data_IF_027044950040
#
_entry.id   IF_027044950040
#
_cell.length_a   1.000
_cell.length_b   1.000
_cell.length_c   1.000
_cell.angle_alpha   90.00
_cell.angle_beta   90.00
_cell.angle_gamma   90.00
#
_symmetry.space_group_name_H-M   'P 1'
#
loop_
_entity.id
_entity.type
_entity.pdbx_description
1 polymer ?
#
# COMPACT_ATOMS: atom_id res chain seq x y z
N UNK A 1 64.99 -42.83 23.00
CA UNK A 1 63.59 -41.97 22.12
C UNK A 1 63.00 -41.40 23.00
N UNK A 2 63.76 -39.80 23.39
CA UNK A 2 62.71 -38.80 23.89
C UNK A 2 61.84 -38.51 22.95
N UNK A 3 60.29 -37.61 23.15
CA UNK A 3 60.44 -36.76 24.79
C UNK A 3 58.73 -36.38 24.46
N UNK A 4 58.08 -36.74 25.41
CA UNK A 4 56.50 -36.17 25.64
C UNK A 4 56.11 -34.55 25.01
N UNK A 5 55.39 -34.00 24.35
CA UNK A 5 54.27 -32.87 24.14
C UNK A 5 53.16 -33.08 24.04
N UNK A 6 52.31 -32.60 25.03
CA UNK A 6 51.06 -31.87 25.49
C UNK A 6 50.85 -30.30 24.49
N UNK A 7 49.37 -30.83 23.86
CA UNK A 7 49.26 -29.54 23.59
C UNK A 7 47.83 -29.57 22.94
N UNK A 8 46.44 -29.46 24.44
CA UNK A 8 45.87 -27.71 24.30
C UNK A 8 44.53 -27.95 24.20
N UNK A 9 43.28 -28.13 24.88
CA UNK A 9 41.94 -27.81 24.37
C UNK A 9 41.53 -26.44 23.86
N UNK A 10 41.53 -26.59 23.10
CA UNK A 10 40.72 -25.17 22.21
C UNK A 10 39.45 -24.99 22.48
N UNK A 11 39.61 -23.83 23.58
CA UNK A 11 37.54 -23.68 24.13
C UNK A 11 36.95 -23.03 23.21
N UNK A 12 35.89 -23.58 22.36
CA UNK A 12 34.97 -22.79 21.35
C UNK A 12 34.41 -21.75 22.45
N UNK A 13 34.69 -20.76 22.86
CA UNK A 13 33.93 -19.43 23.30
C UNK A 13 32.88 -19.47 22.26
N UNK A 14 31.58 -19.86 22.74
CA UNK A 14 29.70 -19.83 22.02
C UNK A 14 29.98 -18.10 21.75
N UNK A 15 29.84 -17.35 20.97
CA UNK A 15 29.32 -16.34 20.97
C UNK A 15 28.02 -16.32 20.80
N UNK A 16 27.41 -15.60 21.79
CA UNK A 16 25.82 -15.81 21.89
C UNK A 16 25.79 -14.93 20.99
N UNK A 17 25.44 -14.82 19.76
CA UNK A 17 24.88 -13.61 19.17
C UNK A 17 23.34 -13.69 19.47
N UNK A 18 23.11 -12.36 20.24
CA UNK A 18 21.54 -12.05 20.39
C UNK A 18 21.16 -11.61 19.42
N UNK A 19 19.53 -11.83 19.35
CA UNK A 19 18.96 -11.74 18.73
C UNK A 19 18.24 -10.28 17.67
N UNK A 20 19.01 -9.50 17.47
CA UNK A 20 18.51 -8.50 17.01
C UNK A 20 17.90 -8.63 15.74
N UNK A 21 17.70 -9.99 15.15
CA UNK A 21 16.89 -10.14 13.61
C UNK A 21 15.62 -9.67 13.82
N UNK A 22 14.96 -10.45 14.54
CA UNK A 22 13.33 -10.24 14.52
C UNK A 22 12.52 -8.95 14.12
N UNK A 23 13.13 -7.73 14.85
CA UNK A 23 12.72 -6.58 15.09
C UNK A 23 13.04 -5.75 13.21
N UNK A 24 14.37 -6.02 12.80
CA UNK A 24 14.44 -5.45 12.17
C UNK A 24 13.67 -5.90 10.51
N UNK A 25 13.49 -7.37 10.12
CA UNK A 25 12.63 -8.42 9.55
C UNK A 25 11.77 -6.96 9.46
N UNK A 26 11.15 -6.97 10.48
CA UNK A 26 9.45 -6.74 10.47
C UNK A 26 9.92 -5.63 9.62
N UNK A 27 10.30 -4.43 10.16
CA UNK A 27 10.47 -3.13 9.92
C UNK A 27 10.76 -3.25 8.27
N UNK A 28 11.53 -3.79 8.02
CA UNK A 28 12.07 -3.95 6.31
C UNK A 28 10.70 -4.43 5.24
N UNK A 29 10.19 -5.54 5.88
CA UNK A 29 8.62 -5.95 5.12
C UNK A 29 7.84 -4.94 5.12
N UNK A 30 7.30 -4.50 6.40
CA UNK A 30 6.45 -3.30 6.22
C UNK A 30 6.82 -1.86 5.59
N UNK A 31 8.05 -1.95 5.35
CA UNK A 31 8.65 -0.49 4.61
C UNK A 31 8.61 -0.86 2.80
N UNK A 32 9.01 -2.44 2.55
CA UNK A 32 8.59 -3.08 1.03
C UNK A 32 7.06 -3.33 0.66
N UNK A 33 6.09 -3.35 1.64
CA UNK A 33 4.94 -3.28 1.14
C UNK A 33 4.65 -1.90 0.96
N UNK A 34 4.82 -0.81 1.83
CA UNK A 34 4.38 0.42 1.79
C UNK A 34 5.40 1.86 0.03
N UNK A 35 6.19 0.47 -0.05
CA UNK A 35 7.09 0.89 -1.31
C UNK A 35 6.50 0.52 -2.53
N UNK A 36 6.67 -0.69 -2.70
CA UNK A 36 5.16 -1.50 -3.45
C UNK A 36 3.98 -1.05 -3.83
N UNK A 37 3.42 -0.40 -2.96
CA UNK A 37 1.92 0.00 -2.90
C UNK A 37 2.38 1.15 -3.83
N UNK A 38 2.88 2.68 -3.44
CA UNK A 38 3.46 3.58 -4.18
C UNK A 38 3.90 3.74 -5.26
N UNK A 39 4.72 2.56 -5.51
CA UNK A 39 5.40 2.20 -7.10
C UNK A 39 3.80 2.27 -7.77
N UNK A 40 3.29 1.10 -7.36
CA UNK A 40 1.75 0.61 -7.95
C UNK A 40 1.00 1.94 -8.32
N UNK A 41 0.42 2.66 -7.27
CA UNK A 41 -0.34 3.74 -7.31
C UNK A 41 -0.02 4.56 -8.39
N UNK A 42 1.49 5.18 -8.29
CA UNK A 42 1.89 6.22 -9.39
C UNK A 42 2.30 5.42 -11.07
N UNK A 43 2.03 4.05 -11.17
CA UNK A 43 1.75 3.18 -12.40
C UNK A 43 0.28 3.31 -12.87
N UNK A 44 0.02 3.29 -11.95
CA UNK A 44 -1.80 3.12 -11.88
C UNK A 44 -2.23 4.61 -12.20
N UNK A 45 -1.72 5.38 -11.74
CA UNK A 45 -2.18 6.54 -12.03
C UNK A 45 -1.69 7.10 -13.55
N UNK A 46 -0.35 6.77 -13.75
CA UNK A 46 0.07 7.03 -15.22
C UNK A 46 -0.80 6.25 -16.38
N UNK A 47 -1.18 4.85 -15.75
CA UNK A 47 -1.60 4.42 -16.91
C UNK A 47 -3.15 5.18 -16.81
N UNK A 48 -4.16 5.41 -15.79
CA UNK A 48 -5.15 6.07 -16.15
C UNK A 48 -4.77 7.25 -16.64
N UNK A 49 -3.94 8.18 -16.72
CA UNK A 49 -3.59 9.11 -17.42
C UNK A 49 -3.71 9.07 -19.20
N UNK A 50 -3.00 7.80 -19.43
CA UNK A 50 -3.39 7.59 -21.10
C UNK A 50 -4.80 8.15 -21.71
N UNK A 51 -5.96 7.73 -20.84
CA UNK A 51 -7.76 8.22 -21.63
C UNK A 51 -7.71 9.01 -21.00
N UNK A 52 -8.64 9.93 -21.52
CA UNK A 52 -9.61 11.05 -21.14
C UNK A 52 -10.41 10.57 -20.13
N UNK A 53 -10.87 9.72 -20.48
CA UNK A 53 -12.45 9.30 -19.91
C UNK A 53 -12.39 7.35 -19.49
N UNK A 54 -12.29 7.03 -18.35
CA UNK A 54 -13.30 5.69 -18.22
C UNK A 54 -14.36 5.45 -17.81
N UNK A 55 -14.96 4.30 -18.71
CA UNK A 55 -16.05 3.64 -17.80
C UNK A 55 -15.89 2.90 -16.67
N UNK A 56 -16.95 3.19 -15.22
CA UNK A 56 -16.43 2.93 -14.30
C UNK A 56 -18.03 2.45 -13.52
N UNK A 57 -18.71 1.33 -13.81
CA UNK A 57 -19.56 0.77 -13.21
C UNK A 57 -20.52 1.47 -14.02
N UNK A 58 -20.39 1.00 -15.48
CA UNK A 58 -21.16 1.84 -16.35
C UNK A 58 -21.54 3.28 -16.76
N UNK A 59 -20.50 4.11 -16.22
CA UNK A 59 -20.69 5.20 -15.93
C UNK A 59 -19.15 5.81 -16.40
N UNK A 60 -19.32 6.73 -17.23
CA UNK A 60 -18.13 7.60 -17.72
C UNK A 60 -18.06 8.82 -17.02
N UNK A 61 -16.52 8.34 -16.90
CA UNK A 61 -15.42 9.39 -15.41
C UNK A 61 -14.60 9.37 -15.93
N UNK A 62 -13.81 10.53 -15.94
CA UNK A 62 -12.86 11.38 -15.96
C UNK A 62 -11.64 10.94 -14.96
N UNK A 63 -10.77 10.33 -16.33
CA UNK A 63 -9.46 9.42 -15.30
C UNK A 63 -8.56 10.10 -14.42
N UNK A 64 -8.22 11.29 -14.86
CA UNK A 64 -7.68 12.18 -14.16
C UNK A 64 -8.01 12.32 -12.63
N UNK A 65 -9.18 12.71 -12.09
CA UNK A 65 -10.04 12.47 -11.13
C UNK A 65 -9.42 11.25 -10.42
N UNK A 66 -10.48 9.88 -10.87
CA UNK A 66 -9.88 8.67 -10.77
C UNK A 66 -8.84 8.17 -10.02
N UNK A 67 -7.57 8.68 -10.46
CA UNK A 67 -6.47 8.38 -10.79
C UNK A 67 -6.12 9.16 -9.40
N UNK A 68 -6.43 10.11 -8.85
CA UNK A 68 -6.07 10.97 -7.59
C UNK A 68 -6.50 10.49 -6.47
N UNK A 69 -7.54 9.61 -6.33
CA UNK A 69 -8.58 9.26 -5.25
C UNK A 69 -7.85 7.99 -4.37
N UNK A 70 -6.90 7.06 -4.89
CA UNK A 70 -6.20 6.40 -4.28
C UNK A 70 -5.29 6.96 -3.57
N UNK A 71 -4.42 8.17 -3.74
CA UNK A 71 -3.61 8.80 -3.23
C UNK A 71 -4.46 9.81 -1.78
N UNK A 72 -5.12 10.24 -2.53
CA UNK A 72 -6.20 11.08 -1.60
C UNK A 72 -6.34 10.39 -0.68
N UNK A 73 -6.87 9.09 -0.28
CA UNK A 73 -7.67 8.32 0.63
C UNK A 73 -5.93 8.18 1.65
N UNK A 74 -4.97 7.39 0.70
CA UNK A 74 -3.69 7.24 1.81
C UNK A 74 -3.26 8.53 2.55
N UNK A 75 -3.11 9.55 1.92
CA UNK A 75 -3.35 11.22 2.32
C UNK A 75 -4.03 11.34 3.75
N UNK A 76 -5.06 10.85 3.97
CA UNK A 76 -6.08 10.74 4.88
C UNK A 76 -5.90 9.72 5.81
N UNK A 77 -5.21 9.14 5.70
CA UNK A 77 -5.18 8.01 6.57
C UNK A 77 -6.47 6.78 6.33
N UNK A 78 -7.11 6.93 5.89
CA UNK A 78 -7.90 6.21 5.70
C UNK A 78 -7.66 4.84 4.07
N UNK A 79 -8.52 3.91 4.80
CA UNK A 79 -8.05 2.42 4.61
C UNK A 79 -9.38 1.84 3.84
N UNK A 80 -9.52 1.65 2.35
CA UNK A 80 -10.23 0.74 2.12
C UNK A 80 -10.30 -0.64 2.22
N UNK A 81 -11.39 -1.48 2.48
CA UNK A 81 -11.28 -2.70 2.88
C UNK A 81 -12.59 -3.33 2.15
N UNK A 82 -12.55 -4.42 1.80
CA UNK A 82 -13.73 -5.32 1.18
C UNK A 82 -14.89 -5.22 1.77
N UNK A 83 -16.17 -4.70 1.66
CA UNK A 83 -17.20 -5.34 2.15
C UNK A 83 -16.92 -3.89 3.03
N UNK A 84 -16.50 -2.79 2.75
CA UNK A 84 -16.96 -1.22 3.55
C UNK A 84 -18.54 -0.91 3.39
N UNK A 85 -19.13 -0.51 4.67
CA UNK A 85 -20.69 0.12 4.97
C UNK A 85 -20.32 1.37 3.61
N UNK A 86 -21.60 1.82 3.26
CA UNK A 86 -22.27 2.81 2.79
C UNK A 86 -21.38 3.87 3.44
N UNK A 87 -22.27 3.95 4.74
CA UNK A 87 -22.27 5.13 5.96
C UNK A 87 -19.91 4.93 6.00
N UNK A 88 -19.33 4.44 5.91
CA UNK A 88 -17.97 4.19 5.93
C UNK A 88 -17.13 5.35 4.30
N UNK A 89 -17.74 4.64 3.26
CA UNK A 89 -17.76 5.19 1.68
C UNK A 89 -17.96 6.70 1.57
N UNK A 90 -19.07 7.00 2.22
CA UNK A 90 -19.35 8.13 2.65
C UNK A 90 -18.82 9.13 3.51
N UNK A 91 -18.03 9.00 4.19
CA UNK A 91 -17.22 9.40 5.25
C UNK A 91 -16.20 9.65 4.31
N UNK A 92 -15.35 8.40 3.58
CA UNK A 92 -14.45 8.65 2.25
C UNK A 92 -14.23 9.47 1.33
N UNK A 93 -15.66 9.58 0.85
CA UNK A 93 -16.45 10.29 0.06
C UNK A 93 -15.94 11.98 0.24
N UNK A 94 -16.78 12.28 0.84
CA UNK A 94 -16.52 13.65 1.48
C UNK A 94 -15.23 14.19 1.95
N UNK A 95 -14.38 12.95 2.95
CA UNK A 95 -12.92 13.31 2.51
C UNK A 95 -12.51 13.95 1.77
N UNK A 96 -12.73 13.11 0.66
CA UNK A 96 -11.64 13.19 -0.92
C UNK A 96 -12.43 14.85 -1.34
N UNK A 97 -13.59 15.00 -1.28
CA UNK A 97 -14.25 16.08 -2.02
C UNK A 97 -14.02 17.42 -0.87
N UNK A 98 -13.56 17.25 0.36
CA UNK A 98 -13.12 18.46 1.60
C UNK A 98 -11.98 18.76 0.61
N UNK A 99 -10.56 17.80 0.59
CA UNK A 99 -9.47 17.43 0.20
C UNK A 99 -9.03 17.94 -1.60
N UNK A 100 -9.61 17.87 -1.74
CA UNK A 100 -9.69 18.14 -3.74
C UNK A 100 -11.33 18.55 -4.06
N UNK A 101 -11.50 19.49 -4.07
CA UNK A 101 -12.63 20.24 -4.90
C UNK A 101 -12.89 19.75 -5.94
N UNK A 102 -11.71 19.74 -6.81
CA UNK A 102 -11.73 19.68 -8.39
C UNK A 102 -12.72 17.80 -7.98
N UNK A 103 -12.84 16.83 -7.74
CA UNK A 103 -13.24 16.17 -7.81
C UNK A 103 -14.94 16.42 -7.18
N UNK A 104 -15.80 15.44 -8.62
CA UNK A 104 -16.97 15.76 -7.89
C UNK A 104 -17.53 14.73 -7.06
N UNK A 105 -18.69 14.70 -5.91
CA UNK A 105 -18.87 13.67 -5.19
C UNK A 105 -19.40 12.63 -6.16
N UNK A 106 -20.10 12.34 -7.56
CA UNK A 106 -19.85 11.14 -8.22
C UNK A 106 -18.94 10.32 -8.56
N UNK A 107 -17.57 11.45 -8.71
CA UNK A 107 -16.61 10.67 -9.29
C UNK A 107 -15.78 10.08 -7.92
N UNK A 108 -16.02 11.10 -6.77
CA UNK A 108 -15.25 10.07 -5.49
C UNK A 108 -15.92 8.81 -5.20
N UNK A 109 -17.86 8.86 -5.12
CA UNK A 109 -18.46 7.83 -5.02
C UNK A 109 -17.97 6.82 -5.71
N UNK A 110 -17.84 6.65 -7.05
CA UNK A 110 -17.33 5.31 -7.79
C UNK A 110 -16.32 5.07 -8.21
N UNK A 111 -15.54 6.10 -8.08
CA UNK A 111 -14.04 6.17 -7.70
C UNK A 111 -13.20 4.92 -6.68
N UNK A 112 -13.97 5.37 -5.26
CA UNK A 112 -13.81 4.64 -3.89
C UNK A 112 -14.53 3.35 -3.92
N UNK A 113 -15.78 3.28 -4.62
CA UNK A 113 -16.44 1.81 -4.92
C UNK A 113 -15.83 0.86 -5.64
N UNK A 114 -15.30 1.42 -7.05
CA UNK A 114 -14.68 0.65 -7.76
C UNK A 114 -13.39 0.20 -7.17
N UNK A 115 -12.48 0.44 -6.34
CA UNK A 115 -11.90 0.46 -5.72
C UNK A 115 -11.03 -1.09 -4.83
N UNK A 116 -11.89 -1.02 -3.67
CA UNK A 116 -12.45 -2.57 -3.58
C UNK A 116 -13.15 -3.70 -4.51
N UNK A 117 -13.98 -3.17 -5.54
CA UNK A 117 -14.77 -3.79 -6.43
C UNK A 117 -14.15 -3.82 -7.54
N UNK A 118 -13.24 -4.95 -8.24
CA UNK A 118 -12.65 -5.28 -9.38
C UNK A 118 -13.58 -5.46 -10.62
N UNK A 119 -15.01 -5.96 -10.49
CA UNK A 119 -16.02 -5.88 -11.08
C UNK A 119 -16.52 -4.72 -11.90
N UNK A 120 -16.59 -3.74 -10.67
CA UNK A 120 -17.00 -1.86 -11.38
C UNK A 120 -16.15 -1.70 -12.31
N UNK A 121 -14.75 -2.23 -12.42
CA UNK A 121 -14.25 -1.52 -13.25
C UNK A 121 -14.11 -2.33 -15.06
N UNK A 122 -14.89 -3.26 -14.80
CA UNK A 122 -15.66 -4.16 -15.97
C UNK A 122 -15.82 -3.36 -17.27
#
# INVERSE_FOLDING_TARGET
MSKKEKKAKKSQKAIATRPILPLIRRSIKEKEKQQQVTESDYEYAKHMQQKKFRKVNYQRLRTKQLAKIPQLIRQSGLKLKKGITQAEQQVIENEICRTDPSITAAEAHRGVFAIPNPAARR
#
